data_IF_396669614778
#
_entry.id   IF_396669614778
#
_cell.length_a   1.000
_cell.length_b   1.000
_cell.length_c   1.000
_cell.angle_alpha   90.00
_cell.angle_beta   90.00
_cell.angle_gamma   90.00
#
_symmetry.space_group_name_H-M   'P 1'
#
loop_
_entity.id
_entity.type
_entity.pdbx_description
1 polymer ?
#
# COMPACT_ATOMS: atom_id res chain seq x y z
N UNK A 1 24.52 4.45 -28.46
CA UNK A 1 24.17 4.19 -27.10
C UNK A 1 22.96 5.45 -26.96
N UNK A 2 21.93 4.93 -27.56
CA UNK A 2 20.50 5.69 -27.30
C UNK A 2 20.07 6.15 -26.12
N UNK A 3 20.15 7.94 -25.49
CA UNK A 3 19.87 7.67 -24.23
C UNK A 3 18.41 7.84 -24.35
N UNK A 4 17.51 7.35 -23.52
CA UNK A 4 16.33 7.53 -23.49
C UNK A 4 16.04 8.49 -22.90
N UNK A 5 15.13 9.87 -23.48
CA UNK A 5 14.69 10.87 -22.53
C UNK A 5 13.36 10.48 -21.75
N UNK A 6 13.38 9.24 -21.07
CA UNK A 6 12.22 8.88 -20.66
C UNK A 6 12.24 8.15 -19.52
N UNK A 7 11.20 8.15 -18.23
CA UNK A 7 11.28 7.70 -16.85
C UNK A 7 9.71 7.14 -16.71
N UNK A 8 9.40 5.76 -16.31
CA UNK A 8 8.83 5.18 -15.71
C UNK A 8 8.29 6.12 -14.19
N UNK A 9 7.08 6.65 -14.10
CA UNK A 9 6.88 7.41 -13.02
C UNK A 9 5.68 6.49 -12.29
N UNK A 10 5.13 5.40 -12.99
CA UNK A 10 4.35 5.35 -12.33
C UNK A 10 4.43 3.59 -12.70
N UNK A 11 4.80 2.65 -11.69
CA UNK A 11 5.21 1.41 -11.51
C UNK A 11 4.79 0.67 -10.32
N UNK A 12 4.62 -0.50 -10.39
CA UNK A 12 4.05 -1.51 -8.95
C UNK A 12 5.28 -2.44 -9.11
N UNK A 13 5.72 -2.84 -7.94
CA UNK A 13 6.36 -3.91 -7.55
C UNK A 13 5.63 -5.07 -6.83
N UNK A 14 6.05 -6.25 -6.41
CA UNK A 14 5.17 -7.19 -5.80
C UNK A 14 4.88 -7.37 -4.37
N UNK A 15 4.77 -5.45 -3.61
CA UNK A 15 4.41 -5.41 -2.66
C UNK A 15 3.02 -4.51 -2.78
N UNK A 16 2.77 -4.33 -4.43
CA UNK A 16 1.15 -4.49 -4.65
C UNK A 16 1.15 -5.93 -5.26
N UNK A 17 -0.21 -5.88 -3.93
CA UNK A 17 -0.70 -7.52 -4.70
C UNK A 17 -1.83 -7.70 -5.61
N UNK A 18 -1.96 -8.30 -6.37
CA UNK A 18 -2.75 -8.09 -7.76
C UNK A 18 -1.80 -7.13 -8.82
N UNK A 19 -1.48 -6.39 -8.76
CA UNK A 19 -1.13 -5.22 -9.37
C UNK A 19 0.45 -5.06 -9.89
N UNK A 20 1.25 -5.77 -9.26
CA UNK A 20 2.99 -6.13 -9.75
C UNK A 20 3.48 -7.58 -9.04
N UNK A 21 4.23 -8.09 -10.20
CA UNK A 21 4.81 -9.15 -10.05
C UNK A 21 6.49 -8.99 -10.18
N UNK A 22 7.09 -7.66 -10.59
CA UNK A 22 8.37 -7.85 -10.32
C UNK A 22 9.15 -7.36 -8.84
N UNK A 23 10.03 -7.90 -8.75
CA UNK A 23 10.77 -7.17 -7.60
C UNK A 23 11.36 -5.72 -7.78
N UNK A 24 11.67 -5.25 -6.35
CA UNK A 24 11.93 -3.52 -6.47
C UNK A 24 13.17 -3.73 -7.69
N UNK A 25 14.51 -4.85 -7.44
CA UNK A 25 15.35 -4.66 -7.90
C UNK A 25 15.63 -5.56 -9.49
N UNK A 26 14.27 -6.03 -9.75
CA UNK A 26 14.36 -6.08 -11.10
C UNK A 26 14.05 -5.32 -11.78
N UNK A 27 12.86 -3.76 -11.10
CA UNK A 27 12.49 -2.72 -11.83
C UNK A 27 13.42 -1.96 -12.21
N UNK A 28 14.16 -1.71 -11.27
CA UNK A 28 15.49 -1.20 -11.10
C UNK A 28 16.42 -1.36 -12.10
N UNK A 29 17.11 -2.73 -11.63
CA UNK A 29 18.17 -2.94 -13.22
C UNK A 29 17.59 -3.04 -14.53
N UNK A 30 16.24 -2.95 -14.82
CA UNK A 30 15.15 -3.61 -15.93
C UNK A 30 15.68 -1.38 -16.26
N UNK A 31 15.54 -0.89 -15.69
CA UNK A 31 15.44 0.64 -16.05
C UNK A 31 16.62 1.34 -16.17
N UNK A 32 17.79 0.48 -15.41
CA UNK A 32 19.35 0.94 -15.79
C UNK A 32 19.78 0.26 -17.01
N UNK A 33 19.55 -0.73 -17.61
CA UNK A 33 19.78 -1.34 -18.83
C UNK A 33 18.66 -0.75 -19.95
N UNK A 34 17.48 -0.40 -19.65
CA UNK A 34 17.17 0.48 -20.84
C UNK A 34 17.86 1.83 -20.18
N UNK A 35 18.41 2.66 -19.76
CA UNK A 35 19.09 3.70 -19.99
C UNK A 35 18.40 4.64 -19.34
N UNK A 36 17.31 4.90 -18.40
CA UNK A 36 16.50 5.43 -17.69
C UNK A 36 17.24 6.04 -16.76
N UNK A 37 17.33 8.35 -16.95
CA UNK A 37 17.70 8.81 -15.93
C UNK A 37 17.04 8.90 -14.73
N UNK A 38 15.77 8.47 -14.74
CA UNK A 38 15.10 8.10 -13.08
C UNK A 38 13.95 6.75 -13.62
N UNK A 39 13.33 6.50 -12.44
CA UNK A 39 12.53 5.36 -12.12
C UNK A 39 11.40 6.05 -10.99
N UNK A 40 9.93 5.79 -10.85
CA UNK A 40 9.12 5.77 -10.09
C UNK A 40 8.98 4.65 -9.61
N UNK A 41 8.53 4.63 -8.39
CA UNK A 41 7.72 3.30 -7.73
C UNK A 41 6.43 3.65 -6.87
N UNK A 42 5.52 3.09 -7.32
CA UNK A 42 3.93 3.83 -6.29
C UNK A 42 3.30 2.62 -6.19
N UNK A 43 3.51 1.96 -5.27
CA UNK A 43 2.80 0.81 -4.65
C UNK A 43 1.33 1.01 -4.79
N UNK A 44 0.90 0.18 -4.57
CA UNK A 44 -0.99 0.41 -3.96
C UNK A 44 -1.20 0.21 -2.67
N UNK A 45 -1.72 1.71 -2.16
CA UNK A 45 -2.00 1.72 -1.29
C UNK A 45 -0.52 1.32 -0.01
N UNK A 46 0.33 1.15 -0.32
CA UNK A 46 1.67 0.90 0.39
C UNK A 46 2.81 1.61 0.27
N UNK A 47 4.01 1.86 0.97
CA UNK A 47 4.87 2.25 0.68
C UNK A 47 6.24 1.68 1.15
N UNK A 48 5.92 -0.03 1.58
CA UNK A 48 6.54 -0.68 2.15
C UNK A 48 8.15 -1.15 1.06
N UNK A 49 7.68 -0.90 -0.15
CA UNK A 49 9.23 -1.20 -0.82
C UNK A 49 10.02 0.11 -1.43
N UNK A 50 9.80 1.14 -0.73
CA UNK A 50 10.43 2.32 -1.28
C UNK A 50 11.84 3.27 -0.48
N UNK A 51 11.95 2.32 0.33
CA UNK A 51 13.43 2.37 1.29
C UNK A 51 13.98 1.72 0.47
N UNK A 52 13.52 0.09 -0.03
CA UNK A 52 14.40 -0.64 -0.86
C UNK A 52 14.30 -0.03 -2.20
N UNK A 53 13.75 0.65 -3.10
CA UNK A 53 13.61 0.97 -4.59
C UNK A 53 14.77 2.48 -4.34
N UNK A 54 14.45 3.31 -3.41
CA UNK A 54 15.42 4.23 -3.14
C UNK A 54 17.14 3.71 -2.95
N UNK A 55 17.32 3.01 -2.20
CA UNK A 55 18.85 2.09 -2.11
C UNK A 55 19.33 1.53 -3.52
N UNK A 56 18.31 0.59 -4.00
CA UNK A 56 18.59 0.04 -5.23
C UNK A 56 18.83 0.50 -7.12
N UNK A 57 17.90 2.09 -6.52
CA UNK A 57 18.26 3.47 -7.42
C UNK A 57 19.41 3.73 -7.49
N UNK A 58 19.78 3.88 -6.03
CA UNK A 58 21.23 4.83 -5.59
C UNK A 58 22.37 4.12 -5.98
N UNK A 59 22.74 3.03 -5.62
CA UNK A 59 23.14 2.04 -6.47
C UNK A 59 23.31 1.43 -7.87
N UNK A 60 21.97 1.73 -8.28
CA UNK A 60 22.26 1.58 -9.91
C UNK A 60 23.00 2.87 -10.80
N UNK A 61 22.84 4.10 -9.79
CA UNK A 61 23.11 4.95 -10.51
C UNK A 61 22.13 6.21 -11.19
N UNK A 62 21.06 5.72 -10.56
CA UNK A 62 19.52 6.03 -11.14
C UNK A 62 18.52 7.30 -10.42
N UNK A 63 18.63 8.41 -10.63
CA UNK A 63 17.45 9.11 -9.53
C UNK A 63 16.21 8.18 -9.39
N UNK A 64 16.05 8.21 -7.75
CA UNK A 64 14.69 7.19 -7.32
C UNK A 64 13.63 8.06 -7.49
N UNK A 65 12.05 7.69 -7.95
CA UNK A 65 11.02 9.05 -7.80
C UNK A 65 10.09 8.07 -6.73
N UNK A 66 9.94 8.36 -5.47
CA UNK A 66 9.35 7.86 -4.72
C UNK A 66 7.56 8.31 -4.78
N UNK A 67 6.87 7.01 -4.78
CA UNK A 67 5.17 8.01 -4.77
C UNK A 67 4.47 6.79 -4.23
N UNK A 68 2.93 6.99 -4.23
CA UNK A 68 1.83 5.44 -3.49
C UNK A 68 0.71 5.90 -4.74
N UNK A 69 -0.08 4.96 -5.65
CA UNK A 69 -0.96 5.03 -5.74
C UNK A 69 -1.84 4.89 -4.60
N UNK A 70 -3.10 5.61 -4.48
CA UNK A 70 -4.38 5.14 -3.36
C UNK A 70 -5.32 5.04 -4.58
N UNK A 71 -6.11 4.36 -3.48
CA UNK A 71 -7.46 3.70 -3.99
C UNK A 71 -8.26 4.25 -3.32
N UNK A 72 -9.61 4.83 -3.33
CA UNK A 72 -10.95 4.93 -2.61
C UNK A 72 -11.26 3.82 -1.68
N UNK A 73 -11.57 4.17 -0.33
CA UNK A 73 -11.02 2.90 0.63
C UNK A 73 -12.87 2.35 0.45
N UNK A 74 -13.27 1.16 0.39
CA UNK A 74 -13.93 0.07 0.13
C UNK A 74 -15.28 0.30 1.45
N UNK A 75 -16.69 -0.01 0.94
CA UNK A 75 -17.05 0.01 1.95
C UNK A 75 -17.53 -0.71 3.29
N UNK A 76 -16.49 -1.86 3.01
CA UNK A 76 -16.36 -2.74 3.64
C UNK A 76 -15.20 -2.84 4.91
N UNK A 77 -14.46 -2.00 4.28
CA UNK A 77 -13.19 -0.97 4.93
C UNK A 77 -13.35 -0.17 5.93
N UNK A 78 -14.74 0.78 5.34
CA UNK A 78 -15.42 1.79 5.85
C UNK A 78 -16.24 1.12 7.19
N UNK A 79 -16.48 0.36 7.24
CA UNK A 79 -17.75 -0.52 8.19
C UNK A 79 -16.83 -1.02 8.99
N UNK A 80 -15.43 -1.79 9.07
CA UNK A 80 -14.71 -2.26 9.55
C UNK A 80 -13.83 -1.15 10.64
N UNK A 81 -13.12 -0.12 9.63
CA UNK A 81 -12.87 1.13 10.54
C UNK A 81 -13.94 1.95 11.62
N UNK A 82 -15.01 1.81 11.05
CA UNK A 82 -15.78 2.08 12.46
C UNK A 82 -16.28 1.08 13.48
N UNK A 83 -16.33 0.17 13.47
CA UNK A 83 -16.40 -1.18 14.76
C UNK A 83 -15.39 -1.03 15.41
N UNK A 84 -14.20 -0.71 14.41
CA UNK A 84 -12.64 -0.91 15.58
C UNK A 84 -12.95 0.71 16.45
N UNK A 85 -13.77 1.59 15.87
CA UNK A 85 -13.81 2.74 16.89
C UNK A 85 -14.74 3.22 17.72
N UNK A 86 -15.56 2.08 17.75
CA UNK A 86 -17.30 1.76 18.52
C UNK A 86 -16.42 0.80 19.96
N UNK A 87 -15.32 -0.10 19.68
CA UNK A 87 -14.63 -1.02 20.70
C UNK A 87 -13.61 -0.33 21.64
N UNK A 88 -13.72 0.87 21.34
CA UNK A 88 -12.06 1.65 21.49
C UNK A 88 -12.70 3.13 23.14
N UNK A 89 -14.36 2.90 22.45
CA UNK A 89 -14.78 3.82 23.36
C UNK A 89 -15.72 3.06 24.28
N UNK A 90 -15.91 1.51 24.78
CA UNK A 90 -16.66 1.38 25.85
C UNK A 90 -16.17 0.04 26.45
N UNK A 91 -15.75 1.11 27.74
CA UNK A 91 -14.86 -0.13 28.80
C UNK A 91 -14.23 0.78 29.90
N UNK A 92 -14.20 0.78 31.00
CA UNK A 92 -12.99 1.10 31.78
C UNK A 92 -12.55 -0.07 32.27
N UNK A 93 -11.35 -0.42 32.57
CA UNK A 93 -9.92 -0.78 32.37
C UNK A 93 -10.37 -1.42 34.06
N UNK A 94 -10.98 -3.13 33.76
CA UNK A 94 -11.13 -3.83 35.14
C UNK A 94 -9.48 -4.56 34.88
N UNK A 95 -8.22 -4.18 35.85
CA UNK A 95 -7.31 -4.82 35.95
C UNK A 95 -7.46 -5.65 36.98
N UNK A 96 -8.17 -7.02 36.89
CA UNK A 96 -7.80 -8.33 37.52
C UNK A 96 -8.42 -9.65 36.65
N UNK A 97 -7.31 -9.57 34.95
CA UNK A 97 -7.81 -11.09 35.42
C UNK A 97 -6.30 -11.87 34.28
N UNK A 98 -5.27 -12.07 34.87
CA UNK A 98 -4.53 -13.57 33.92
C UNK A 98 -5.28 -14.51 33.88
N UNK A 99 -5.46 -14.86 32.33
CA UNK A 99 -5.36 -16.41 31.88
C UNK A 99 -4.13 -16.78 31.98
N UNK A 100 -4.06 -18.22 32.40
CA UNK A 100 -2.67 -18.98 32.64
C UNK A 100 -2.78 -19.88 31.76
N UNK A 101 -1.52 -20.38 30.67
CA UNK A 101 -1.77 -21.11 29.34
C UNK A 101 -2.79 -22.24 29.33
N UNK A 102 -2.92 -22.13 28.03
CA UNK A 102 -3.35 -23.45 27.65
C UNK A 102 -3.09 -23.59 26.06
N UNK A 103 -1.61 -24.19 25.58
CA UNK A 103 -1.36 -24.44 24.44
C UNK A 103 -2.39 -24.99 23.60
N UNK A 104 -3.02 -24.57 22.72
CA UNK A 104 -4.38 -25.25 21.76
C UNK A 104 -2.91 -25.61 20.16
N UNK A 105 -3.02 -27.05 20.06
CA UNK A 105 -2.48 -27.32 18.61
C UNK A 105 -2.55 -26.97 17.55
N UNK A 106 -2.21 -25.64 16.59
CA UNK A 106 -2.65 -25.36 15.05
C UNK A 106 -3.14 -27.00 14.68
N UNK A 107 -4.62 -27.56 14.43
CA UNK A 107 -5.30 -28.32 13.92
C UNK A 107 -5.77 -27.58 12.47
N UNK A 108 -5.40 -28.41 11.33
CA UNK A 108 -5.34 -27.84 9.89
C UNK A 108 -6.81 -28.37 10.15
N UNK A 109 -7.72 -27.47 9.28
CA UNK A 109 -8.71 -27.11 8.91
C UNK A 109 -9.17 -25.67 8.13
N UNK A 110 -8.49 -25.23 6.90
CA UNK A 110 -9.11 -24.17 6.18
C UNK A 110 -9.89 -25.03 4.90
N UNK A 111 -10.89 -25.08 5.41
CA UNK A 111 -11.69 -25.45 4.04
C UNK A 111 -11.44 -24.39 3.03
N UNK A 112 -11.47 -25.15 1.83
CA UNK A 112 -10.76 -24.73 0.42
C UNK A 112 -12.27 -23.46 -0.38
N UNK A 113 -13.38 -23.75 0.47
CA UNK A 113 -14.95 -23.71 -0.34
C UNK A 113 -14.97 -21.49 0.38
N UNK A 114 -13.71 -21.19 0.96
CA UNK A 114 -14.14 -19.67 1.41
C UNK A 114 -13.09 -19.19 0.58
N UNK A 115 -12.50 -19.56 -0.24
CA UNK A 115 -11.54 -18.63 -0.86
C UNK A 115 -12.21 -18.54 -2.58
N UNK A 116 -13.58 -18.79 -2.78
CA UNK A 116 -14.20 -18.35 -4.14
C UNK A 116 -14.42 -16.95 -4.14
N UNK A 117 -13.67 -15.55 -5.46
CA UNK A 117 -14.10 -14.67 -5.37
C UNK A 117 -15.49 -14.91 -5.27
N UNK A 118 -16.34 -13.74 -4.42
CA UNK A 118 -17.31 -13.15 -4.52
C UNK A 118 -17.32 -12.50 -5.90
N UNK A 119 -18.04 -13.02 -6.65
CA UNK A 119 -18.36 -11.86 -8.06
C UNK A 119 -19.38 -10.81 -7.07
N UNK A 120 -18.91 -9.31 -7.17
CA UNK A 120 -19.12 -8.33 -6.97
C UNK A 120 -20.34 -8.03 -7.75
N UNK A 121 -21.86 -8.61 -6.96
CA UNK A 121 -22.95 -8.30 -7.71
C UNK A 121 -23.53 -6.78 -7.86
N UNK A 122 -22.34 -5.98 -7.95
CA UNK A 122 -23.21 -4.87 -8.12
C UNK A 122 -22.25 -3.79 -8.99
N UNK A 123 -22.68 -3.31 -10.13
CA UNK A 123 -21.89 -2.33 -11.08
C UNK A 123 -20.57 -2.33 -10.59
N UNK A 124 -20.21 -2.77 -11.87
CA UNK A 124 -18.32 -2.15 -11.73
C UNK A 124 -17.75 -0.93 -11.54
N UNK A 125 -17.76 -0.19 -10.51
CA UNK A 125 -17.47 1.26 -10.68
C UNK A 125 -15.97 1.14 -10.79
N UNK A 126 -15.30 1.46 -11.47
CA UNK A 126 -13.74 1.78 -11.48
C UNK A 126 -13.40 2.77 -10.16
N UNK A 127 -12.46 2.13 -9.60
CA UNK A 127 -11.90 2.43 -8.02
C UNK A 127 -11.63 3.88 -8.73
N UNK A 128 -11.84 4.83 -8.01
CA UNK A 128 -10.51 5.83 -8.47
C UNK A 128 -9.13 5.64 -7.90
N UNK A 129 -8.58 6.29 -8.15
CA UNK A 129 -6.96 6.10 -8.29
C UNK A 129 -6.26 7.21 -8.49
N UNK A 130 -5.43 7.72 -7.14
CA UNK A 130 -4.63 8.72 -7.21
C UNK A 130 -3.33 8.36 -6.93
N UNK A 131 -2.28 8.81 -7.95
CA UNK A 131 -1.01 8.58 -7.70
C UNK A 131 -0.17 9.97 -7.22
N UNK A 132 0.63 9.94 -6.21
CA UNK A 132 0.76 10.99 -5.60
C UNK A 132 2.21 10.37 -5.72
N UNK A 133 3.27 11.99 -6.17
CA UNK A 133 5.07 11.54 -6.12
C UNK A 133 5.67 12.34 -5.08
N UNK A 134 6.19 12.09 -4.42
CA UNK A 134 6.88 12.96 -3.53
C UNK A 134 8.13 14.05 -4.02
N UNK A 135 8.34 15.21 -3.96
CA UNK A 135 9.18 16.18 -4.56
C UNK A 135 10.50 16.34 -3.37
N UNK A 136 10.17 16.10 -2.35
CA UNK A 136 11.39 16.23 -1.15
C UNK A 136 10.96 15.32 -0.46
N UNK A 137 12.09 15.50 0.96
CA UNK A 137 11.57 14.68 1.84
C UNK A 137 10.63 15.42 2.69
N UNK A 138 10.08 16.30 2.84
CA UNK A 138 8.53 17.21 3.02
C UNK A 138 7.50 16.60 2.31
N UNK A 139 7.34 16.26 1.41
CA UNK A 139 6.08 15.35 0.80
C UNK A 139 6.66 14.09 0.80
N UNK A 140 7.62 13.55 1.13
CA UNK A 140 7.61 11.84 1.50
C UNK A 140 7.27 12.10 2.82
N UNK A 141 7.21 12.87 3.78
CA UNK A 141 6.60 12.72 5.17
C UNK A 141 4.83 12.77 4.65
N UNK A 142 4.62 13.68 4.12
CA UNK A 142 2.82 13.87 3.88
C UNK A 142 2.44 12.59 3.07
N UNK A 143 3.01 11.97 2.16
CA UNK A 143 2.90 10.78 1.90
C UNK A 143 2.31 9.41 3.03
N UNK A 144 3.36 9.68 3.49
CA UNK A 144 3.14 8.99 5.43
C UNK A 144 1.84 9.13 5.67
N UNK A 145 1.84 10.27 5.91
CA UNK A 145 0.60 11.11 7.25
C UNK A 145 -0.93 10.66 5.85
N UNK A 146 -0.51 11.02 4.73
CA UNK A 146 -1.60 10.38 3.97
C UNK A 146 -1.90 8.90 3.92
N UNK A 147 -1.17 8.60 3.79
CA UNK A 147 -1.72 7.01 3.52
C UNK A 147 -1.47 6.53 5.12
N UNK A 148 -1.41 6.78 6.07
CA UNK A 148 -1.59 6.78 7.48
C UNK A 148 -3.61 7.18 7.47
N UNK A 149 -3.63 7.51 7.04
CA UNK A 149 -5.26 8.54 7.44
C UNK A 149 -5.85 7.51 6.43
N UNK A 150 -5.21 7.30 5.15
CA UNK A 150 -6.34 6.54 3.87
C UNK A 150 -6.61 4.73 5.09
N UNK A 151 -5.72 4.58 6.17
CA UNK A 151 -5.91 2.87 6.52
C UNK A 151 -6.43 3.17 7.91
N UNK A 152 -6.25 4.53 8.36
CA UNK A 152 -6.58 4.31 10.45
C UNK A 152 -8.26 5.36 10.17
N UNK A 153 -8.42 5.86 9.35
CA UNK A 153 -9.38 6.37 9.55
C UNK A 153 -10.10 6.35 8.24
N UNK A 154 -10.59 4.90 7.61
CA UNK A 154 -11.00 5.03 6.15
C UNK A 154 -12.66 5.43 5.89
N UNK A 155 -12.96 5.41 6.79
CA UNK A 155 -14.43 6.23 7.32
C UNK A 155 -14.88 7.12 6.63
N UNK A 156 -13.13 8.40 6.96
CA UNK A 156 -12.78 9.99 6.41
C UNK A 156 -12.25 10.34 5.70
N UNK A 157 -11.60 9.05 4.92
CA UNK A 157 -10.93 9.48 3.79
C UNK A 157 -11.43 9.96 2.40
N UNK A 158 -10.94 10.94 2.27
CA UNK A 158 -11.62 11.18 0.93
C UNK A 158 -10.72 11.81 -0.20
N UNK A 159 -10.60 11.45 -1.12
CA UNK A 159 -9.46 12.32 -2.18
C UNK A 159 -9.64 13.82 -1.91
N UNK A 160 -10.87 14.42 -1.83
CA UNK A 160 -10.87 15.80 -1.80
C UNK A 160 -10.09 16.28 -1.01
N UNK A 161 -9.67 16.33 0.54
CA UNK A 161 -9.46 16.23 1.45
C UNK A 161 -7.56 16.23 1.28
N UNK A 162 -7.48 15.87 0.25
CA UNK A 162 -5.61 15.99 -0.29
C UNK A 162 -5.00 17.15 -0.79
N UNK A 163 -6.27 17.85 -1.08
CA UNK A 163 -5.86 18.76 -2.13
C UNK A 163 -6.91 20.66 -1.48
#
# INVERSE_FOLDING_TARGET
MYTMNFAHLHMHSSFSFHAGVASVHDIVGRARDLGMPAVGLTDTDRMSGLILHYEACRAAGIRPVLGVELTEPRLGEILAAEARHESHQGGPADSRRTPRGSHKSFGAGVDAAEMAPRADAAGSHARERLVLLARNAEGYAELCDVLTQRHLAADRFCFEDIF
#
